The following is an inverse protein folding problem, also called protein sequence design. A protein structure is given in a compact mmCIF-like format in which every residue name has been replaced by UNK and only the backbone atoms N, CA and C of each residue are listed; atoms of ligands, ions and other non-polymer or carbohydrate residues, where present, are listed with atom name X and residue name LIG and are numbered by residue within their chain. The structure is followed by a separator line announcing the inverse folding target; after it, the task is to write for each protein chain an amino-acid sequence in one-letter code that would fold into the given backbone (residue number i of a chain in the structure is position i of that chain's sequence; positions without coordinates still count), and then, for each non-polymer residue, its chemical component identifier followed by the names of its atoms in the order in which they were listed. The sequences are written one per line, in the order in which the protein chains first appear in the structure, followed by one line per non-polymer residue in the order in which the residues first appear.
data_IF_740988999958
#
_entry.id   IF_740988999958
#
_cell.length_a   1.000
_cell.length_b   1.000
_cell.length_c   1.000
_cell.angle_alpha   90.00
_cell.angle_beta   90.00
_cell.angle_gamma   90.00
#
_symmetry.space_group_name_H-M   'P 1'
#
loop_
_entity.id
_entity.type
_entity.pdbx_description
1 polymer ?
#
# COMPACT_ATOMS: atom_id res chain seq x y z
N UNK A 1 0.36 19.33 -14.06
CA UNK A 1 0.63 19.05 -12.46
C UNK A 1 2.38 19.15 -12.57
N UNK A 2 2.52 19.92 -11.50
CA UNK A 2 3.85 19.88 -11.03
C UNK A 2 4.31 18.45 -10.27
N UNK A 3 4.97 18.11 -9.79
CA UNK A 3 5.26 16.66 -9.12
C UNK A 3 4.94 16.76 -7.84
N UNK A 4 4.57 16.17 -7.13
CA UNK A 4 4.24 16.19 -5.37
C UNK A 4 5.53 16.49 -4.72
N UNK A 5 5.53 17.90 -3.92
CA UNK A 5 6.87 18.04 -3.07
C UNK A 5 6.76 16.74 -1.55
N UNK A 6 8.39 17.05 -1.21
CA UNK A 6 8.12 15.97 0.35
C UNK A 6 7.31 16.20 1.33
N UNK A 7 6.85 17.25 1.57
CA UNK A 7 5.44 17.76 2.42
C UNK A 7 4.61 16.82 2.10
N UNK A 8 4.16 17.15 1.19
CA UNK A 8 3.20 16.38 0.36
C UNK A 8 3.10 14.78 0.06
N UNK A 9 3.65 14.55 -0.31
CA UNK A 9 4.14 12.79 -0.28
C UNK A 9 4.20 12.37 1.66
N UNK A 10 4.89 12.88 2.29
CA UNK A 10 4.78 12.34 3.91
C UNK A 10 3.32 12.73 4.59
N UNK A 11 2.45 13.97 4.03
CA UNK A 11 1.29 13.98 4.32
C UNK A 11 -0.14 12.74 3.48
N UNK A 12 0.17 12.41 2.64
CA UNK A 12 -0.26 11.59 1.76
C UNK A 12 0.06 10.16 2.43
N UNK A 13 1.13 9.85 2.94
CA UNK A 13 1.75 8.44 3.53
C UNK A 13 0.72 8.48 4.47
N UNK A 14 0.81 9.34 5.64
CA UNK A 14 0.09 9.68 6.98
C UNK A 14 -1.64 9.47 6.83
N UNK A 15 -2.32 10.04 5.98
CA UNK A 15 -3.39 9.96 5.35
C UNK A 15 -4.21 8.14 4.64
N UNK A 16 -2.81 7.76 4.03
CA UNK A 16 -3.31 6.45 3.86
C UNK A 16 -2.99 5.40 5.16
N UNK A 17 -2.01 5.66 6.07
CA UNK A 17 -2.00 4.28 7.19
C UNK A 17 -2.73 4.73 7.86
N UNK A 18 -3.92 5.64 8.31
CA UNK A 18 -5.25 5.71 9.13
C UNK A 18 -6.05 4.62 7.73
N UNK A 19 -5.46 4.11 6.91
CA UNK A 19 -7.32 3.80 6.25
C UNK A 19 -6.54 1.85 6.58
N UNK A 20 -7.63 1.35 5.95
CA UNK A 20 -7.87 -0.20 5.71
C UNK A 20 -6.90 -0.28 4.13
N UNK A 21 -6.11 -1.34 4.04
CA UNK A 21 -5.68 -1.53 2.89
C UNK A 21 -6.65 -1.25 1.48
N UNK A 22 -8.14 -1.85 1.94
CA UNK A 22 -8.97 -1.24 0.17
C UNK A 22 -9.35 -0.04 0.41
N UNK A 23 -9.66 0.43 1.36
CA UNK A 23 -9.50 2.33 1.42
C UNK A 23 -8.44 2.94 0.80
N UNK A 24 -7.54 2.68 1.27
CA UNK A 24 -5.92 3.48 1.08
C UNK A 24 -5.58 2.81 -0.37
N UNK A 25 -5.76 1.64 -1.30
CA UNK A 25 -6.00 1.37 -2.07
C UNK A 25 -6.75 1.74 -3.40
N UNK A 26 -7.89 1.90 -2.87
CA UNK A 26 -9.03 2.68 -3.71
C UNK A 26 -8.64 4.01 -3.74
N UNK A 27 -8.25 4.59 -2.57
CA UNK A 27 -7.99 6.27 -2.98
C UNK A 27 -6.67 6.53 -3.97
N UNK A 28 -5.40 5.58 -3.67
CA UNK A 28 -4.31 5.33 -4.56
C UNK A 28 -4.63 5.46 -5.66
N UNK A 29 -5.61 4.15 -6.54
CA UNK A 29 -6.74 4.05 -7.68
C UNK A 29 -6.77 5.78 -8.41
N UNK A 30 -7.69 5.94 -7.43
CA UNK A 30 -8.21 7.75 -8.31
C UNK A 30 -7.75 8.54 -7.89
N UNK A 31 -6.33 8.86 -7.15
CA UNK A 31 -5.44 9.73 -7.41
C UNK A 31 -5.18 10.20 -8.41
N UNK A 32 -4.83 9.57 -9.41
CA UNK A 32 -3.81 9.74 -10.87
C UNK A 32 -4.62 8.60 -11.92
N UNK A 33 -5.00 9.54 -13.16
CA UNK A 33 -5.99 8.40 -13.91
C UNK A 33 -5.34 8.10 -14.91
N UNK A 34 -3.76 8.29 -14.84
CA UNK A 34 -2.49 7.89 -15.52
C UNK A 34 -2.07 7.00 -14.63
N UNK A 35 -2.56 6.66 -13.50
CA UNK A 35 -1.72 5.61 -12.30
C UNK A 35 -1.75 4.56 -12.65
N UNK A 36 -0.94 3.27 -12.36
CA UNK A 36 -0.88 2.12 -12.85
C UNK A 36 -0.50 1.12 -11.53
N UNK A 37 -0.80 -0.21 -11.44
CA UNK A 37 -0.52 -0.91 -10.32
C UNK A 37 0.75 -1.84 -10.80
N UNK A 38 1.96 -1.21 -10.22
CA UNK A 38 2.90 -1.92 -10.58
C UNK A 38 3.33 -3.28 -10.57
N UNK A 39 2.88 -3.47 -9.37
CA UNK A 39 2.88 -4.90 -8.42
C UNK A 39 2.08 -5.20 -7.13
N UNK A 40 0.92 -6.18 -7.36
CA UNK A 40 0.18 -6.81 -6.14
C UNK A 40 0.37 -7.88 -5.02
N UNK A 41 0.69 -7.51 -4.04
CA UNK A 41 1.10 -8.53 -2.93
C UNK A 41 2.14 -9.37 -3.18
N UNK A 42 3.00 -8.16 -3.67
CA UNK A 42 4.60 -8.74 -3.76
C UNK A 42 5.48 -9.64 -2.38
N UNK A 43 5.55 -10.93 -2.40
CA UNK A 43 6.33 -11.19 -1.28
C UNK A 43 7.42 -10.95 -1.14
N UNK A 44 7.89 -9.74 -0.65
CA UNK A 44 9.73 -9.73 -0.01
C UNK A 44 9.99 -9.88 0.92
N UNK A 45 9.45 -10.59 1.89
CA UNK A 45 9.61 -11.22 3.14
C UNK A 45 8.42 -11.83 3.70
N UNK A 46 8.32 -13.10 4.46
CA UNK A 46 7.95 -14.47 4.66
C UNK A 46 6.44 -13.09 5.66
N UNK A 47 6.64 -12.23 6.31
CA UNK A 47 5.82 -11.58 7.07
C UNK A 47 4.95 -10.28 6.27
N UNK A 48 5.37 -10.00 5.52
CA UNK A 48 4.90 -8.68 4.59
C UNK A 48 4.62 -8.87 3.03
N UNK A 49 3.88 -8.14 2.64
CA UNK A 49 3.39 -8.34 0.93
C UNK A 49 3.12 -6.82 0.32
N UNK A 50 4.00 -6.52 -0.32
CA UNK A 50 3.73 -5.42 -1.09
C UNK A 50 2.77 -5.10 -1.98
N UNK A 51 2.28 -3.98 -2.06
CA UNK A 51 1.64 -3.63 -3.11
C UNK A 51 2.40 -2.37 -3.75
N UNK A 52 2.40 -2.15 -5.07
CA UNK A 52 3.18 -0.63 -5.28
C UNK A 52 2.10 0.02 -6.41
N UNK A 53 1.96 0.82 -6.33
CA UNK A 53 1.34 2.45 -7.59
C UNK A 53 2.29 2.93 -7.88
N UNK A 54 2.31 3.10 -9.26
CA UNK A 54 3.00 4.32 -10.01
C UNK A 54 1.99 5.37 -10.09
N UNK A 55 2.31 6.71 -9.86
CA UNK A 55 1.41 8.25 -10.41
C UNK A 55 2.48 8.73 -11.27
N UNK A 56 2.07 8.66 -12.49
CA UNK A 56 3.19 8.92 -13.14
C UNK A 56 2.84 11.17 -13.54
N UNK A 57 1.97 10.99 -13.42
CA UNK A 57 1.26 12.73 -13.28
C UNK A 57 1.35 13.75 -12.15
N UNK A 58 1.52 12.96 -10.75
CA UNK A 58 1.90 13.16 -9.48
C UNK A 58 3.84 12.91 -9.28
N UNK A 59 4.19 12.40 -10.42
CA UNK A 59 5.44 12.17 -9.75
C UNK A 59 5.67 11.32 -8.19
N UNK A 60 5.11 10.15 -8.49
CA UNK A 60 4.84 9.67 -7.08
C UNK A 60 5.06 7.75 -6.94
N UNK A 61 5.58 7.17 -6.48
CA UNK A 61 5.14 5.69 -6.26
C UNK A 61 4.46 5.85 -4.88
N UNK A 62 3.97 4.92 -4.78
CA UNK A 62 3.48 4.45 -3.55
C UNK A 62 3.04 2.74 -2.71
N UNK A 63 3.86 2.66 -1.93
CA UNK A 63 3.52 1.25 -1.85
C UNK A 63 2.43 1.14 -0.11
N UNK A 64 2.05 0.16 -0.60
CA UNK A 64 0.96 0.07 0.40
C UNK A 64 1.78 -1.40 1.07
N UNK A 65 1.92 -1.70 2.24
CA UNK A 65 2.44 -2.71 2.92
C UNK A 65 2.00 -3.16 3.85
N UNK A 66 0.96 -4.84 3.52
CA UNK A 66 0.49 -5.81 4.65
C UNK A 66 1.09 -6.46 5.41
N UNK A 67 1.14 -6.35 6.54
CA UNK A 67 1.84 -7.72 7.52
C UNK A 67 0.55 -8.70 7.35
N UNK A 68 1.18 -9.96 7.52
CA UNK A 68 0.60 -11.33 7.37
C UNK A 68 0.75 -11.94 8.72
N UNK A 69 -0.33 -12.41 9.64
CA UNK A 69 -0.17 -12.88 10.76
C UNK A 69 -1.01 -13.99 10.66
N UNK A 70 -0.77 -15.50 10.51
CA UNK A 70 -1.45 -16.46 11.11
C UNK A 70 -1.93 -16.36 12.09
N UNK A 71 -3.85 -16.87 12.16
CA UNK A 71 -4.22 -17.35 13.49
C UNK A 71 -5.29 -18.68 13.30
N UNK A 72 -4.72 -19.48 14.60
CA UNK A 72 -5.62 -20.29 14.73
C UNK A 72 -6.87 -20.31 14.76
N UNK A 73 -7.63 -20.96 13.96
CA UNK A 73 -8.96 -21.00 13.85
C UNK A 73 -9.37 -22.19 14.97
N UNK A 74 -10.60 -21.75 15.99
CA UNK A 74 -10.69 -22.36 16.93
C UNK A 74 -11.46 -23.93 16.36
N UNK A 75 -11.19 -25.31 16.87
CA UNK A 75 -11.64 -26.37 16.26
C UNK A 75 -11.08 -27.06 15.10
N UNK A 76 -10.22 -26.15 14.52
CA UNK A 76 -9.86 -26.92 13.39
C UNK A 76 -8.20 -26.99 12.94
N UNK A 77 -7.69 -27.76 12.36
CA UNK A 77 -6.07 -28.19 12.49
C UNK A 77 -6.02 -27.16 10.91
N UNK A 78 -6.95 -25.95 10.73
CA UNK A 78 -6.23 -24.98 9.41
C UNK A 78 -6.20 -23.59 10.51
N UNK A 79 -4.94 -22.88 9.71
CA UNK A 79 -4.62 -21.64 9.97
C UNK A 79 -5.56 -20.48 9.12
N UNK A 80 -5.61 -19.46 9.50
CA UNK A 80 -6.31 -18.16 9.13
C UNK A 80 -5.39 -16.89 8.90
N UNK A 81 -5.04 -16.84 7.41
CA UNK A 81 -3.69 -15.36 7.74
C UNK A 81 -4.89 -14.25 7.45
N UNK A 82 -4.83 -13.51 8.63
CA UNK A 82 -5.21 -11.91 8.73
C UNK A 82 -4.09 -10.89 8.17
N UNK A 83 -4.31 -9.89 7.32
CA UNK A 83 -3.74 -9.05 7.04
C UNK A 83 -3.96 -7.24 6.98
N UNK A 84 -3.29 -6.83 7.92
CA UNK A 84 -3.17 -5.42 8.03
C UNK A 84 -2.65 -4.89 7.45
N UNK A 85 -2.79 -3.56 6.71
CA UNK A 85 -1.62 -2.40 6.29
C UNK A 85 -0.87 -2.10 7.44
N UNK A 86 0.36 -2.17 7.38
CA UNK A 86 1.05 -1.96 8.39
C UNK A 86 2.11 -0.48 8.47
N UNK A 87 2.34 -0.26 6.87
CA UNK A 87 3.17 0.46 6.84
C UNK A 87 2.87 1.36 5.43
N UNK A 88 2.93 2.31 4.90
CA UNK A 88 2.95 3.44 3.66
C UNK A 88 3.98 4.03 3.40
N UNK A 89 4.75 3.46 2.16
CA UNK A 89 5.61 4.60 1.67
C UNK A 89 5.07 5.29 0.24
N UNK A 90 5.76 6.44 0.41
CA UNK A 90 5.64 7.70 -0.76
C UNK A 90 6.82 8.09 -0.88
N UNK A 91 7.51 7.55 -2.44
CA UNK A 91 8.58 8.20 -2.86
C UNK A 91 8.82 8.70 -4.42
N UNK A 92 9.69 9.27 -4.40
CA UNK A 92 9.90 10.30 -5.85
C UNK A 92 9.65 9.18 -6.99
N UNK A 93 8.93 9.32 -7.83
CA UNK A 93 8.85 8.56 -9.06
C UNK A 93 10.31 8.31 -9.88
N UNK A 94 11.04 7.56 -10.40
CA UNK A 94 12.06 7.74 -11.04
C UNK A 94 12.17 7.29 -12.02
#
# INVERSE_FOLDING_TARGET
MAPMTQQEREKLARELAELSFNKASGKVRRLDARGRLAYFRNSQSPTQLYTRYELPTLGVAVTLIEGVEEKAIENSPRFKSEYKLQEVIVEALN
#
